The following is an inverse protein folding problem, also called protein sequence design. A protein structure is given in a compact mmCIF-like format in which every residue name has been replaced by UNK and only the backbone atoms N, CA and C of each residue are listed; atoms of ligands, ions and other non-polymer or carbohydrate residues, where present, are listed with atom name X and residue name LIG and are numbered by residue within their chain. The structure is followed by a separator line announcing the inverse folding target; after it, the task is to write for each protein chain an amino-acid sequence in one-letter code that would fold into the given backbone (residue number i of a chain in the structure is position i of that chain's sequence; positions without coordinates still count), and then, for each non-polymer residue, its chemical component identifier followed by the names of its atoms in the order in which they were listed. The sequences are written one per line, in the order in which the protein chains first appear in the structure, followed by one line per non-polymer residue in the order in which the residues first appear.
data_IF_975987553700
#
_entry.id   IF_975987553700
#
_cell.length_a   1.000
_cell.length_b   1.000
_cell.length_c   1.000
_cell.angle_alpha   90.00
_cell.angle_beta   90.00
_cell.angle_gamma   90.00
#
_symmetry.space_group_name_H-M   'P 1'
#
loop_
_entity.id
_entity.type
_entity.pdbx_description
1 polymer ?
#
# COMPACT_ATOMS: atom_id res chain seq x y z
N UNK A 1 6.03 -13.42 12.03
CA UNK A 1 4.26 -13.01 12.38
C UNK A 1 4.36 -11.13 12.58
N UNK A 2 4.86 -11.04 13.64
CA UNK A 2 4.99 -9.18 13.91
C UNK A 2 4.84 -8.43 12.55
N UNK A 3 5.62 -9.09 11.71
CA UNK A 3 5.70 -8.09 10.63
C UNK A 3 4.51 -8.05 9.69
N UNK A 4 3.98 -8.91 9.57
CA UNK A 4 2.42 -8.95 8.60
C UNK A 4 1.68 -7.65 9.69
N UNK A 5 1.45 -7.51 10.95
CA UNK A 5 0.68 -6.75 11.77
C UNK A 5 1.30 -5.14 11.16
N UNK A 6 2.57 -4.74 11.54
CA UNK A 6 3.43 -3.79 11.53
C UNK A 6 3.29 -3.40 9.91
N UNK A 7 3.31 -4.12 8.76
CA UNK A 7 2.88 -4.09 7.37
C UNK A 7 1.67 -3.33 6.84
N UNK A 8 0.80 -4.17 8.11
CA UNK A 8 -0.77 -3.79 7.36
C UNK A 8 -1.46 -2.24 7.98
N UNK A 9 -0.32 -2.09 9.45
CA UNK A 9 -0.60 -0.80 9.61
C UNK A 9 -0.24 0.32 9.14
N UNK A 10 0.66 0.00 8.53
CA UNK A 10 1.66 0.47 7.73
C UNK A 10 1.03 1.20 6.55
N UNK A 11 0.55 -0.09 5.57
CA UNK A 11 -0.66 0.47 4.75
C UNK A 11 -1.88 1.16 4.89
N UNK A 12 -2.57 1.12 6.59
CA UNK A 12 -3.69 1.72 6.81
C UNK A 12 -3.55 2.97 7.24
N UNK A 13 -2.20 3.26 7.17
CA UNK A 13 -1.91 4.53 7.20
C UNK A 13 -1.49 5.49 6.22
N UNK A 14 -1.55 4.53 4.76
CA UNK A 14 -1.07 5.39 3.18
C UNK A 14 -2.67 5.95 2.78
N UNK A 15 -2.34 7.21 2.60
CA UNK A 15 -3.54 7.89 1.91
C UNK A 15 -4.67 7.16 0.89
N UNK A 16 -5.86 6.61 1.26
CA UNK A 16 -6.89 6.10 0.42
C UNK A 16 -6.76 4.87 0.28
N UNK A 17 -5.71 3.71 1.48
CA UNK A 17 -6.08 2.29 1.22
C UNK A 17 -7.43 1.94 2.04
N UNK A 18 -7.68 2.45 3.15
CA UNK A 18 -8.76 2.62 3.42
C UNK A 18 -10.24 2.33 2.85
N UNK A 19 -10.24 3.48 2.55
CA UNK A 19 -10.88 4.30 1.26
C UNK A 19 -11.76 3.31 0.41
N UNK A 20 -10.33 2.50 -0.32
CA UNK A 20 -10.55 2.35 -1.14
C UNK A 20 -11.13 0.22 -0.99
N UNK A 21 -10.57 -0.45 0.17
CA UNK A 21 -11.09 -1.50 0.66
C UNK A 21 -12.52 -0.67 1.34
N UNK A 22 -13.02 0.27 1.88
CA UNK A 22 -14.52 0.15 2.37
C UNK A 22 -15.63 0.61 0.90
N UNK A 23 -14.69 0.99 -0.29
CA UNK A 23 -15.59 0.91 -1.45
C UNK A 23 -15.43 -0.27 -1.79
N UNK A 24 -14.59 -1.22 -1.91
CA UNK A 24 -14.39 -2.36 -2.33
C UNK A 24 -15.81 -3.28 -1.76
N UNK A 25 -15.66 -3.36 -0.61
CA UNK A 25 -17.00 -4.06 0.05
C UNK A 25 -18.10 -3.28 -0.04
N UNK A 26 -18.67 -1.86 -0.34
CA UNK A 26 -19.66 -1.46 -0.71
C UNK A 26 -20.12 -2.04 -2.12
N UNK A 27 -19.16 -2.21 -3.23
CA UNK A 27 -19.49 -2.43 -4.76
C UNK A 27 -20.04 -3.92 -4.49
N UNK A 28 -19.18 -5.02 -3.66
CA UNK A 28 -19.40 -6.22 -3.21
C UNK A 28 -20.89 -7.03 -3.16
N UNK A 29 -21.21 -6.02 -1.56
CA UNK A 29 -22.51 -6.05 -0.77
C UNK A 29 -23.38 -5.29 -1.91
N UNK A 30 -23.31 -4.44 -2.43
CA UNK A 30 -24.80 -3.85 -2.71
C UNK A 30 -24.73 -4.65 -4.37
N UNK A 31 -23.99 -4.96 -5.15
CA UNK A 31 -23.88 -5.79 -6.55
C UNK A 31 -23.84 -7.19 -6.36
N UNK A 32 -23.92 -7.75 -5.27
CA UNK A 32 -24.43 -9.23 -4.94
C UNK A 32 -23.06 -9.91 -5.30
N UNK A 33 -22.01 -9.68 -4.77
CA UNK A 33 -20.90 -10.56 -4.67
C UNK A 33 -20.67 -10.98 -3.41
N UNK A 34 -19.42 -11.73 -3.16
CA UNK A 34 -18.92 -12.17 -2.35
C UNK A 34 -18.13 -11.97 -1.15
N UNK A 35 -18.39 -11.49 -0.04
CA UNK A 35 -17.40 -11.56 1.23
C UNK A 35 -15.69 -12.23 0.95
N UNK A 36 -15.93 -13.42 0.55
CA UNK A 36 -14.73 -14.09 0.02
C UNK A 36 -13.94 -13.19 -0.84
N UNK A 37 -13.94 -12.31 -1.56
CA UNK A 37 -13.99 -11.47 -2.80
C UNK A 37 -13.10 -10.20 -1.81
N UNK A 38 -12.98 -10.15 -0.70
CA UNK A 38 -12.97 -8.93 -0.17
C UNK A 38 -11.63 -9.03 1.26
N UNK A 39 -12.37 -10.41 1.89
CA UNK A 39 -12.00 -10.81 3.50
C UNK A 39 -11.83 -12.35 3.24
N UNK A 40 -11.16 -12.67 3.98
CA UNK A 40 -10.91 -14.39 4.49
C UNK A 40 -11.28 -14.28 5.61
N UNK A 41 -11.34 -13.34 6.51
CA UNK A 41 -11.80 -13.50 7.62
C UNK A 41 -11.35 -12.36 8.78
N UNK A 42 -11.26 -12.45 10.21
CA UNK A 42 -10.71 -11.94 11.25
C UNK A 42 -9.55 -12.09 12.21
N UNK A 43 -8.73 -11.34 12.23
CA UNK A 43 -7.30 -11.33 13.35
C UNK A 43 -8.23 -11.54 14.44
N UNK A 44 -7.89 -12.15 15.56
CA UNK A 44 -8.34 -11.97 16.94
C UNK A 44 -6.90 -11.54 17.81
N UNK A 45 -7.09 -10.69 18.53
CA UNK A 45 -5.84 -9.83 18.81
C UNK A 45 -4.87 -10.68 20.04
N UNK A 46 -5.30 -12.11 20.14
CA UNK A 46 -4.74 -12.95 20.67
C UNK A 46 -4.22 -14.43 19.97
N UNK A 47 -4.76 -14.31 18.74
CA UNK A 47 -4.33 -15.52 17.99
C UNK A 47 -2.98 -15.00 17.24
N UNK A 48 -2.34 -15.86 17.57
CA UNK A 48 -0.76 -15.98 16.96
C UNK A 48 -0.90 -16.53 15.45
N UNK A 49 -0.83 -15.25 14.17
CA UNK A 49 -1.32 -15.73 13.23
C UNK A 49 0.15 -16.46 12.27
N UNK A 50 -0.29 -17.54 12.23
CA UNK A 50 0.51 -18.51 11.32
C UNK A 50 0.89 -18.01 9.86
N UNK A 51 2.14 -17.39 9.55
CA UNK A 51 2.10 -17.14 8.39
C UNK A 51 1.32 -17.14 7.16
N UNK A 52 0.69 -16.35 5.85
CA UNK A 52 0.30 -16.87 4.77
C UNK A 52 1.83 -17.42 3.84
N UNK A 53 1.48 -18.20 3.19
CA UNK A 53 2.81 -18.76 2.85
C UNK A 53 3.32 -18.17 1.80
N UNK A 54 4.45 -18.52 2.11
CA UNK A 54 6.46 -17.38 2.11
C UNK A 54 5.31 -16.87 0.64
N UNK A 55 5.67 -15.11 0.88
CA UNK A 55 5.73 -14.59 -0.32
C UNK A 55 6.97 -14.82 -1.24
N UNK A 56 6.84 -15.79 -2.15
CA UNK A 56 7.77 -15.81 -2.97
C UNK A 56 9.03 -14.78 -3.57
N UNK A 57 10.38 -15.15 -3.64
CA UNK A 57 11.45 -13.50 -3.43
C UNK A 57 10.81 -13.75 -5.19
N UNK A 58 11.42 -12.52 -5.92
CA UNK A 58 11.13 -12.18 -7.17
C UNK A 58 12.06 -12.85 -8.29
N UNK A 59 11.47 -13.80 -8.42
CA UNK A 59 11.50 -14.99 -9.89
C UNK A 59 12.57 -14.28 -11.02
N UNK A 60 13.85 -14.02 -11.10
CA UNK A 60 14.93 -13.31 -12.34
C UNK A 60 14.73 -14.31 -13.38
N UNK A 61 13.90 -13.80 -14.26
CA UNK A 61 13.82 -14.79 -15.21
C UNK A 61 14.48 -14.75 -16.37
N UNK A 62 15.71 -15.75 -15.81
CA UNK A 62 16.78 -16.44 -17.10
C UNK A 62 17.40 -17.59 -16.63
N UNK A 63 16.69 -18.60 -16.50
CA UNK A 63 17.35 -19.83 -16.12
C UNK A 63 15.91 -21.07 -17.01
N UNK A 64 16.22 -21.97 -17.97
CA UNK A 64 15.30 -22.59 -18.72
C UNK A 64 16.43 -23.67 -19.25
N UNK A 65 15.53 -24.99 -19.34
CA UNK A 65 16.00 -26.18 -19.82
C UNK A 65 17.15 -26.96 -18.82
N UNK A 66 16.77 -28.61 -18.21
CA UNK A 66 16.03 -29.75 -18.90
C UNK A 66 15.94 -30.66 -18.05
N UNK A 67 15.20 -31.47 -18.21
CA UNK A 67 14.47 -32.93 -18.90
C UNK A 67 14.94 -33.95 -17.74
N UNK A 68 14.09 -35.35 -18.05
CA UNK A 68 13.63 -36.47 -17.32
C UNK A 68 12.79 -36.54 -16.50
N UNK A 69 11.65 -37.46 -16.78
CA UNK A 69 11.78 -39.06 -17.38
C UNK A 69 12.16 -40.17 -16.02
N UNK A 70 12.26 -41.12 -15.54
CA UNK A 70 10.31 -42.01 -15.85
C UNK A 70 10.26 -42.39 -14.33
N UNK A 71 9.47 -42.91 -13.72
CA UNK A 71 8.52 -44.16 -13.75
C UNK A 71 7.66 -44.44 -12.96
N UNK A 72 6.67 -45.23 -13.08
CA UNK A 72 5.23 -45.72 -13.60
C UNK A 72 4.20 -46.91 -12.59
N UNK A 73 3.01 -46.76 -13.10
CA UNK A 73 2.21 -47.57 -12.89
C UNK A 73 1.19 -47.63 -11.32
N UNK A 74 -0.18 -47.96 -10.88
CA UNK A 74 -1.08 -47.88 -10.42
C UNK A 74 -1.10 -48.54 -8.71
N UNK A 75 -2.44 -48.82 -8.17
CA UNK A 75 -3.98 -48.89 -8.19
C UNK A 75 -4.67 -49.05 -6.98
N UNK A 76 -6.18 -48.16 -7.33
CA UNK A 76 -7.30 -48.49 -6.50
C UNK A 76 -6.70 -48.19 -5.05
N UNK A 77 -7.89 -47.33 -4.59
CA UNK A 77 -8.84 -47.71 -3.17
C UNK A 77 -9.96 -46.32 -3.32
N UNK A 78 -10.84 -46.68 -3.39
CA UNK A 78 -11.93 -45.72 -3.20
C UNK A 78 -12.31 -45.84 -1.66
N UNK A 79 -12.84 -44.52 -0.58
CA UNK A 79 -13.25 -44.29 -0.07
C UNK A 79 -13.63 -42.33 0.02
N UNK A 80 -15.22 -42.66 -0.34
CA UNK A 80 -15.93 -41.09 -0.26
C UNK A 80 -15.80 -40.90 1.13
N UNK A 81 -15.31 -39.73 1.50
CA UNK A 81 -16.55 -38.56 2.06
C UNK A 81 -16.02 -37.11 1.17
N UNK A 82 -17.80 -36.82 1.64
CA UNK A 82 -18.07 -35.73 1.29
C UNK A 82 -18.20 -34.91 2.31
N UNK A 83 -17.01 -34.68 2.71
CA UNK A 83 -16.83 -33.17 3.64
C UNK A 83 -17.03 -32.25 2.45
N UNK A 84 -18.27 -31.74 2.67
CA UNK A 84 -18.80 -30.36 2.25
C UNK A 84 -17.63 -29.36 3.09
N UNK A 85 -16.78 -29.57 3.08
CA UNK A 85 -16.28 -28.06 3.28
C UNK A 85 -17.34 -27.01 3.10
N UNK A 86 -18.40 -26.70 3.36
CA UNK A 86 -19.45 -25.30 3.32
C UNK A 86 -18.48 -24.30 3.51
N UNK A 87 -17.34 -23.62 2.71
CA UNK A 87 -16.29 -22.79 2.87
C UNK A 87 -17.44 -21.25 3.56
N UNK A 88 -17.38 -21.46 4.93
CA UNK A 88 -18.25 -20.47 6.08
C UNK A 88 -17.63 -18.79 5.64
N UNK A 89 -18.29 -18.32 4.84
CA UNK A 89 -18.06 -17.25 4.32
C UNK A 89 -17.42 -16.32 5.36
N UNK A 90 -17.05 -14.97 5.77
CA UNK A 90 -16.78 -14.33 6.96
C UNK A 90 -18.69 -13.88 6.99
N UNK A 91 -18.43 -14.14 8.70
CA UNK A 91 -20.27 -13.65 9.29
C UNK A 91 -20.14 -12.32 8.54
N UNK A 92 -21.48 -12.04 7.75
CA UNK A 92 -22.09 -10.65 7.15
C UNK A 92 -22.18 -9.50 8.04
N UNK A 93 -23.10 -10.29 9.28
CA UNK A 93 -23.03 -9.64 10.37
C UNK A 93 -21.76 -8.86 10.97
N UNK A 94 -20.87 -9.98 11.50
CA UNK A 94 -19.47 -9.26 11.63
C UNK A 94 -19.31 -8.23 10.70
N UNK A 95 -18.89 -8.49 9.38
CA UNK A 95 -18.55 -7.73 8.73
C UNK A 95 -19.23 -6.71 8.72
N UNK A 96 -20.14 -6.29 8.26
CA UNK A 96 -21.11 -5.29 8.55
C UNK A 96 -20.76 -4.32 10.10
N UNK A 97 -20.55 -5.05 11.01
CA UNK A 97 -20.21 -4.34 12.13
C UNK A 97 -18.97 -3.42 12.31
N UNK A 98 -17.59 -4.31 11.30
CA UNK A 98 -16.60 -3.68 11.87
C UNK A 98 -16.11 -2.72 10.57
N UNK A 99 -16.84 -2.96 8.84
CA UNK A 99 -16.49 -2.23 7.86
C UNK A 99 -17.42 -0.74 8.69
N UNK A 100 -18.20 -0.96 8.99
CA UNK A 100 -18.76 0.53 9.67
C UNK A 100 -18.28 1.09 10.32
N UNK A 101 -17.70 0.50 11.83
CA UNK A 101 -16.89 1.15 12.38
C UNK A 101 -15.98 1.74 12.13
N UNK A 102 -14.66 1.20 10.71
CA UNK A 102 -13.99 1.49 10.11
C UNK A 102 -14.34 2.73 9.30
N UNK A 103 -15.75 2.64 8.56
CA UNK A 103 -16.05 3.63 7.83
C UNK A 103 -16.39 4.98 8.72
N UNK A 104 -16.87 5.16 9.98
CA UNK A 104 -17.37 6.01 10.91
C UNK A 104 -16.14 6.69 11.09
N UNK A 105 -15.33 5.58 11.54
CA UNK A 105 -13.66 6.25 12.26
C UNK A 105 -13.11 7.14 10.24
N UNK A 106 -13.30 6.37 9.76
CA UNK A 106 -12.82 6.98 8.63
C UNK A 106 -13.14 8.54 7.78
N UNK A 107 -14.86 8.83 7.87
CA UNK A 107 -15.40 10.23 8.56
C UNK A 107 -14.60 10.96 9.02
N UNK A 108 -14.11 10.43 10.54
CA UNK A 108 -13.35 11.05 11.61
C UNK A 108 -12.51 11.53 11.16
N UNK A 109 -11.36 10.55 11.10
CA UNK A 109 -9.89 10.52 10.17
C UNK A 109 -10.17 11.59 9.07
N UNK A 110 -10.77 11.61 8.09
CA UNK A 110 -11.04 12.65 7.32
C UNK A 110 -11.58 14.06 7.15
N UNK A 111 -12.53 13.92 8.80
CA UNK A 111 -12.30 15.89 8.86
C UNK A 111 -11.54 16.74 9.82
N UNK A 112 -10.70 15.22 10.70
CA UNK A 112 -8.92 15.62 11.53
C UNK A 112 -8.31 16.24 10.21
N UNK A 113 -8.17 15.47 9.68
CA UNK A 113 -6.79 15.20 7.71
C UNK A 113 -7.64 16.76 7.68
N UNK A 114 -8.61 17.05 6.99
CA UNK A 114 -8.93 18.28 6.45
C UNK A 114 -9.04 19.81 7.08
N UNK A 115 -9.27 19.47 8.75
CA UNK A 115 -9.41 20.98 9.39
C UNK A 115 -7.81 21.07 10.37
N UNK A 116 -6.95 20.13 10.57
CA UNK A 116 -5.73 20.56 10.94
C UNK A 116 -4.45 20.29 10.09
N UNK A 117 -4.21 19.46 8.99
CA UNK A 117 -3.48 18.98 8.16
C UNK A 117 -3.39 17.57 8.65
N UNK A 118 -2.64 16.87 8.24
CA UNK A 118 -2.12 15.22 8.15
C UNK A 118 -0.83 15.25 9.78
N UNK A 119 0.41 15.91 9.93
CA UNK A 119 1.01 15.95 10.62
C UNK A 119 1.02 16.55 12.22
N UNK A 120 -0.68 16.95 12.15
CA UNK A 120 -1.00 16.91 14.00
C UNK A 120 -1.28 16.40 14.60
N UNK A 121 -1.30 16.33 16.01
CA UNK A 121 -1.60 15.58 16.90
C UNK A 121 -2.85 15.02 17.12
N UNK A 122 -3.75 15.58 16.66
CA UNK A 122 -5.04 14.98 16.54
C UNK A 122 -5.60 14.42 15.59
N UNK A 123 -5.02 15.00 13.75
CA UNK A 123 -4.94 14.12 13.13
C UNK A 123 -4.58 12.27 13.31
N UNK A 124 -3.35 12.32 13.60
CA UNK A 124 -2.55 11.41 14.21
C UNK A 124 -2.82 10.58 15.10
N UNK A 125 -3.66 10.74 15.64
CA UNK A 125 -4.59 9.91 17.03
C UNK A 125 -5.72 9.33 16.04
N UNK A 126 -6.44 10.11 15.21
CA UNK A 126 -7.76 9.94 14.32
C UNK A 126 -6.86 8.54 13.54
N UNK A 127 -5.87 8.48 12.93
CA UNK A 127 -5.04 7.61 11.73
C UNK A 127 -5.01 6.43 12.85
N UNK A 128 -4.25 6.46 13.91
CA UNK A 128 -3.93 5.50 14.91
C UNK A 128 -5.02 4.57 14.80
N UNK A 129 -6.17 5.44 15.59
CA UNK A 129 -8.02 4.54 15.96
C UNK A 129 -8.48 4.18 14.56
N UNK A 130 -7.82 4.36 12.94
CA UNK A 130 -8.12 3.94 12.00
C UNK A 130 -7.82 2.66 11.77
N UNK A 131 -6.28 2.71 11.51
CA UNK A 131 -5.24 1.37 11.82
C UNK A 131 -6.07 0.65 12.84
N UNK A 132 -6.21 0.39 14.33
CA UNK A 132 -6.24 -0.15 14.97
C UNK A 132 -7.90 -0.86 15.09
N UNK A 133 -9.22 -0.34 14.38
CA UNK A 133 -10.37 -0.88 13.41
C UNK A 133 -9.77 -1.42 12.60
N UNK A 134 -8.83 -1.30 11.69
CA UNK A 134 -8.71 -2.31 10.18
C UNK A 134 -7.54 -3.01 10.41
N UNK A 135 -6.89 -3.08 10.96
CA UNK A 135 -5.79 -4.66 11.09
C UNK A 135 -5.90 -5.51 11.35
N UNK A 136 -7.49 -5.70 12.34
CA UNK A 136 -7.75 -6.86 12.35
C UNK A 136 -8.85 -7.66 11.04
N UNK A 137 -8.81 -7.33 10.25
CA UNK A 137 -9.70 -7.20 8.93
C UNK A 137 -8.72 -8.19 8.54
N UNK A 138 -9.01 -9.76 8.17
CA UNK A 138 -7.63 -10.28 7.17
C UNK A 138 -8.63 -10.64 5.93
N UNK A 139 -7.93 -9.26 4.91
CA UNK A 139 -7.88 -9.20 3.57
C UNK A 139 -7.36 -10.53 2.77
N UNK A 140 -8.09 -10.73 1.64
CA UNK A 140 -7.78 -11.77 0.62
C UNK A 140 -6.66 -11.29 0.00
N UNK A 141 -5.12 -12.52 0.01
CA UNK A 141 -4.52 -12.24 -0.72
C UNK A 141 -4.41 -11.09 -2.23
N UNK A 142 -4.99 -11.14 -2.51
CA UNK A 142 -5.47 -10.24 -4.35
C UNK A 142 -5.65 -8.62 -3.51
N UNK A 143 -6.48 -8.65 -2.29
CA UNK A 143 -6.88 -6.98 -2.02
C UNK A 143 -5.53 -6.45 -1.72
N UNK A 144 -5.04 -7.61 -0.69
CA UNK A 144 -3.43 -7.16 0.39
C UNK A 144 -2.50 -6.52 -0.97
N UNK A 145 -2.06 -7.17 -1.91
CA UNK A 145 -1.51 -7.00 -3.08
C UNK A 145 -1.48 -5.71 -4.11
N UNK A 146 -2.89 -5.40 -4.37
CA UNK A 146 -3.29 -4.38 -4.42
C UNK A 146 -3.03 -3.44 -3.51
N UNK A 147 -3.12 -3.03 -2.20
CA UNK A 147 -3.03 -2.47 -1.61
C UNK A 147 -1.11 -2.04 -1.94
N UNK A 148 -0.32 -3.50 -1.20
CA UNK A 148 0.76 -3.00 -1.61
C UNK A 148 1.52 -2.59 -2.98
N UNK A 149 1.05 -2.54 -3.80
CA UNK A 149 1.48 -2.21 -5.00
C UNK A 149 0.92 -0.72 -5.43
N UNK A 150 -0.50 -0.84 -5.20
CA UNK A 150 -0.68 0.90 -4.72
C UNK A 150 0.78 1.72 -4.42
N UNK A 151 0.65 1.66 -2.85
CA UNK A 151 1.92 2.03 -1.75
C UNK A 151 3.57 2.14 -3.03
N UNK A 152 3.73 1.25 -3.51
CA UNK A 152 5.32 0.90 -4.54
C UNK A 152 4.97 1.85 -5.82
N UNK A 153 3.90 1.85 -6.39
CA UNK A 153 3.46 2.79 -7.35
C UNK A 153 3.46 3.92 -7.10
N UNK A 154 3.35 4.74 -5.90
CA UNK A 154 3.51 5.86 -5.25
C UNK A 154 4.60 6.36 -5.33
N UNK A 155 5.52 5.89 -4.19
CA UNK A 155 6.86 6.03 -4.23
C UNK A 155 7.52 5.82 -5.31
N UNK A 156 7.12 4.95 -6.51
CA UNK A 156 8.07 4.80 -7.97
C UNK A 156 7.38 6.42 -8.59
N UNK A 157 6.99 6.83 -8.38
CA UNK A 157 6.22 8.05 -9.13
C UNK A 157 6.76 9.27 -8.36
N UNK A 158 6.81 9.29 -7.28
CA UNK A 158 7.73 9.98 -6.32
C UNK A 158 9.24 10.35 -6.68
N UNK A 159 9.60 8.82 -6.94
CA UNK A 159 11.07 8.78 -7.23
C UNK A 159 11.67 9.18 -8.68
N UNK A 160 10.11 8.71 -9.66
CA UNK A 160 10.24 9.45 -10.80
C UNK A 160 10.79 10.91 -11.23
N UNK A 161 9.96 12.17 -10.14
CA UNK A 161 9.77 13.42 -9.97
C UNK A 161 11.29 13.94 -9.22
N UNK A 162 11.24 13.68 -8.49
CA UNK A 162 13.05 13.43 -7.85
C UNK A 162 13.73 13.34 -8.54
N UNK A 163 13.89 12.20 -9.60
CA UNK A 163 15.15 11.84 -10.76
C UNK A 163 14.98 13.11 -11.76
N UNK A 164 13.27 13.15 -12.48
CA UNK A 164 13.50 14.46 -13.09
C UNK A 164 14.26 15.62 -12.72
N UNK A 165 13.96 15.95 -11.57
CA UNK A 165 14.01 17.29 -11.01
C UNK A 165 15.66 17.74 -10.64
N UNK A 166 15.93 16.44 -10.11
CA UNK A 166 17.46 16.29 -10.23
C UNK A 166 17.99 16.24 -11.33
N UNK A 167 17.62 15.73 -12.64
CA UNK A 167 18.12 15.79 -14.12
C UNK A 167 18.09 17.23 -14.53
N UNK A 168 17.09 17.94 -14.40
CA UNK A 168 16.64 19.40 -14.85
C UNK A 168 17.94 20.12 -13.87
N UNK A 169 18.21 20.10 -12.79
CA UNK A 169 19.29 20.76 -12.03
C UNK A 169 20.83 20.55 -12.20
N UNK A 170 20.86 19.12 -12.21
CA UNK A 170 22.77 18.81 -12.10
C UNK A 170 22.84 18.30 -13.27
N UNK A 171 22.42 18.32 -14.81
CA UNK A 171 22.34 17.74 -15.84
C UNK A 171 22.36 19.10 -16.47
N UNK A 172 21.26 19.66 -16.48
CA UNK A 172 20.52 20.59 -17.67
C UNK A 172 20.98 22.17 -17.16
N UNK A 173 20.88 22.49 -16.25
CA UNK A 173 21.49 23.77 -15.66
C UNK A 173 22.69 23.65 -14.68
N UNK A 174 23.16 22.44 -14.94
CA UNK A 174 24.64 21.89 -14.18
C UNK A 174 25.07 22.82 -12.96
N UNK A 175 24.10 22.73 -12.37
CA UNK A 175 24.19 22.58 -10.98
C UNK A 175 25.19 21.49 -10.12
N UNK A 176 26.12 22.13 -9.36
CA UNK A 176 26.79 21.04 -8.72
C UNK A 176 26.05 19.95 -7.83
N UNK A 177 26.42 18.64 -8.27
CA UNK A 177 25.41 17.33 -7.44
C UNK A 177 25.37 17.56 -6.02
N UNK A 178 26.78 18.18 -4.81
CA UNK A 178 26.30 18.59 -3.75
C UNK A 178 25.74 19.59 -3.04
N UNK A 179 25.90 20.71 -4.08
CA UNK A 179 24.31 21.53 -4.05
C UNK A 179 23.31 21.57 -3.97
N UNK A 180 22.97 20.48 -5.04
CA UNK A 180 21.80 19.79 -5.24
C UNK A 180 21.19 19.30 -3.72
N UNK A 181 21.80 17.83 -3.65
CA UNK A 181 21.73 17.33 -2.06
C UNK A 181 21.80 18.12 -0.92
N UNK A 182 22.11 19.35 -0.68
CA UNK A 182 22.43 20.37 -0.06
C UNK A 182 20.95 20.81 0.28
N UNK A 183 20.43 21.72 -0.92
CA UNK A 183 19.25 22.78 -1.00
C UNK A 183 18.27 22.00 -1.51
N UNK A 184 17.99 20.75 -1.66
CA UNK A 184 16.67 20.36 -2.09
C UNK A 184 15.58 19.31 -1.34
N UNK A 185 15.96 18.65 0.14
CA UNK A 185 15.68 18.41 0.75
C UNK A 185 15.06 19.53 1.72
N UNK A 186 13.71 19.08 2.17
CA UNK A 186 13.08 20.19 3.07
C UNK A 186 12.29 21.33 2.09
N UNK A 187 12.60 21.30 0.40
CA UNK A 187 12.16 22.09 -0.69
C UNK A 187 11.39 21.42 -1.30
N UNK A 188 10.94 19.95 -1.77
CA UNK A 188 10.56 19.35 -2.60
C UNK A 188 9.56 19.32 -2.83
N UNK A 189 8.01 20.13 -2.17
CA UNK A 189 7.22 20.93 -2.14
C UNK A 189 6.83 21.85 -2.16
N UNK A 190 7.79 23.42 -2.45
CA UNK A 190 8.22 24.44 -2.64
C UNK A 190 8.12 24.77 -4.20
N UNK A 191 7.16 25.26 -4.71
CA UNK A 191 7.32 25.86 -5.81
C UNK A 191 8.33 26.88 -5.94
N UNK A 192 8.50 27.88 -5.12
CA UNK A 192 9.05 29.37 -5.12
C UNK A 192 10.66 28.57 -4.91
N UNK A 193 11.44 27.81 -4.57
CA UNK A 193 12.80 27.60 -4.03
C UNK A 193 13.34 27.50 -5.71
N UNK A 194 12.72 27.15 -6.92
CA UNK A 194 13.07 27.20 -8.36
C UNK A 194 14.05 28.45 -8.34
N UNK A 195 12.61 29.38 -7.99
CA UNK A 195 12.78 30.78 -8.52
C UNK A 195 13.79 31.69 -7.59
N UNK A 196 13.98 31.16 -6.11
CA UNK A 196 14.73 31.69 -5.81
C UNK A 196 16.35 31.74 -5.73
N UNK A 197 16.49 29.97 -6.59
CA UNK A 197 17.69 29.66 -7.68
C UNK A 197 17.89 30.61 -8.26
N UNK A 198 16.74 30.88 -9.44
CA UNK A 198 16.92 31.62 -10.63
C UNK A 198 16.97 32.98 -10.48
N UNK A 199 16.62 33.16 -9.40
CA UNK A 199 16.77 34.85 -8.88
C UNK A 199 18.15 35.08 -8.55
N UNK A 200 18.68 33.86 -8.40
CA UNK A 200 20.45 34.31 -7.26
C UNK A 200 21.85 34.15 -7.96
N UNK A 201 22.69 34.51 -7.20
CA UNK A 201 24.07 34.55 -8.07
C UNK A 201 25.07 33.52 -8.43
N UNK A 202 24.21 32.28 -8.08
CA UNK A 202 24.61 31.15 -8.97
C UNK A 202 25.41 30.39 -10.32
N UNK A 203 26.02 30.22 -10.78
CA UNK A 203 26.22 30.28 -12.33
C UNK A 203 25.53 29.76 -12.58
N UNK A 204 24.44 28.68 -11.95
CA UNK A 204 23.43 27.82 -12.42
C UNK A 204 21.94 28.72 -12.38
N UNK A 205 22.04 30.20 -11.74
CA UNK A 205 20.77 30.12 -11.56
C UNK A 205 19.82 31.07 -13.30
N UNK A 206 20.71 31.68 -13.87
CA UNK A 206 20.54 31.58 -15.44
C UNK A 206 19.91 30.23 -16.07
N UNK A 207 20.47 29.16 -15.83
CA UNK A 207 20.62 28.15 -16.40
C UNK A 207 18.94 27.44 -16.06
N UNK A 208 18.45 27.45 -14.89
CA UNK A 208 17.13 27.28 -14.06
C UNK A 208 16.32 27.93 -14.46
N UNK A 209 15.93 29.21 -14.43
CA UNK A 209 15.46 30.21 -15.07
C UNK A 209 14.99 30.10 -16.42
N UNK A 210 15.73 29.03 -17.02
CA UNK A 210 14.99 28.39 -18.03
C UNK A 210 14.63 27.24 -18.21
N UNK A 211 14.49 26.47 -17.42
CA UNK A 211 14.07 25.04 -17.22
C UNK A 211 12.31 25.39 -16.64
N UNK A 212 11.87 26.64 -16.37
CA UNK A 212 10.64 26.98 -15.77
C UNK A 212 9.98 27.22 -16.68
#
# INVERSE_FOLDING_TARGET
EEGIREVMGAIAHFPGTVDHILSEYTRVTSEGGRLSDVLSGYIDPDDGIAPPAEVPPPVDPKAVKAEGADDDEEESADSSDEEDEVESGPDPVIAQQRFGAVSDQMEITRKALKKFGRDDKHAIAELVALAELFMPIKLVPKQFEGLVERVRGALERLRAQERAIMQLCVRDARMPRADFLRQFPGHEVDESWTDGLAKGKGKYAEAIGRLQ
#
